data_IF_623585405037
#
_entry.id   IF_623585405037
#
_cell.length_a   1.000
_cell.length_b   1.000
_cell.length_c   1.000
_cell.angle_alpha   90.00
_cell.angle_beta   90.00
_cell.angle_gamma   90.00
#
_symmetry.space_group_name_H-M   'P 1'
#
loop_
_entity.id
_entity.type
_entity.pdbx_description
1 polymer ?
#
# COMPACT_ATOMS: atom_id res chain seq x y z
N UNK A 1 7.28 38.33 -42.73
CA UNK A 1 7.60 37.31 -41.67
C UNK A 1 7.12 37.48 -40.97
N UNK A 2 6.29 37.25 -40.16
CA UNK A 2 6.05 35.52 -40.10
C UNK A 2 7.42 34.39 -39.43
N UNK A 3 6.92 33.58 -38.68
CA UNK A 3 6.10 33.23 -38.00
C UNK A 3 5.67 32.67 -36.10
N UNK A 4 4.50 32.74 -36.19
CA UNK A 4 3.67 32.05 -34.72
C UNK A 4 4.92 30.59 -34.48
N UNK A 5 5.22 29.80 -33.56
CA UNK A 5 4.17 30.32 -32.46
C UNK A 5 3.94 28.69 -31.92
N UNK A 6 4.03 28.64 -30.40
CA UNK A 6 3.20 27.50 -29.53
C UNK A 6 3.97 27.20 -28.83
N UNK A 7 2.94 27.38 -27.41
CA UNK A 7 3.50 26.58 -26.18
C UNK A 7 2.92 25.31 -26.30
N UNK A 8 3.41 24.57 -26.04
CA UNK A 8 2.79 23.52 -25.66
C UNK A 8 3.13 22.42 -23.97
N UNK A 9 1.73 23.30 -23.61
CA UNK A 9 1.20 22.30 -22.32
C UNK A 9 1.21 20.54 -22.36
N UNK A 10 2.57 20.03 -21.82
CA UNK A 10 2.19 18.94 -21.79
C UNK A 10 0.64 18.17 -20.86
N UNK A 11 -0.26 17.91 -21.20
CA UNK A 11 -1.12 17.38 -20.67
C UNK A 11 -0.73 15.80 -19.32
N UNK A 12 -0.97 16.78 -18.17
CA UNK A 12 -0.14 15.60 -16.62
C UNK A 12 -1.39 14.48 -16.73
N UNK A 13 -0.56 13.62 -16.69
CA UNK A 13 -1.02 12.36 -16.32
C UNK A 13 -2.08 12.07 -15.16
N UNK A 14 -3.38 12.31 -15.52
CA UNK A 14 -4.65 12.17 -14.68
C UNK A 14 -4.73 10.68 -14.23
N UNK A 15 -4.33 10.06 -13.15
CA UNK A 15 -4.99 8.52 -13.28
C UNK A 15 -6.57 8.86 -12.18
N UNK A 16 -7.00 9.96 -12.19
CA UNK A 16 -8.75 9.89 -11.42
C UNK A 16 -9.01 8.73 -11.55
N UNK A 17 -9.67 9.11 -10.13
CA UNK A 17 -10.76 8.13 -9.50
C UNK A 17 -11.66 8.15 -10.01
N UNK A 18 -12.70 7.30 -10.50
CA UNK A 18 -13.43 6.74 -11.26
C UNK A 18 -14.72 7.52 -10.38
N UNK A 19 -15.63 8.34 -11.02
CA UNK A 19 -16.85 9.67 -10.26
C UNK A 19 -17.42 8.75 -9.42
N UNK A 20 -18.05 7.21 -9.52
CA UNK A 20 -18.65 6.62 -7.94
C UNK A 20 -17.56 6.73 -6.88
N UNK A 21 -16.22 6.93 -7.23
CA UNK A 21 -15.05 6.73 -6.09
C UNK A 21 -15.11 7.77 -5.58
N UNK A 22 -15.15 8.66 -6.22
CA UNK A 22 -14.70 10.34 -6.29
C UNK A 22 -16.69 10.15 -5.14
N UNK A 23 -17.23 10.11 -5.52
CA UNK A 23 -18.98 9.79 -4.82
C UNK A 23 -18.61 9.90 -3.05
N UNK A 24 -18.35 8.33 -3.42
CA UNK A 24 -18.11 7.59 -2.47
C UNK A 24 -17.32 8.13 -1.16
N UNK A 25 -15.82 8.90 -1.49
CA UNK A 25 -14.89 9.47 -1.21
C UNK A 25 -15.35 10.32 0.18
N UNK A 26 -16.26 11.06 -0.95
CA UNK A 26 -16.72 12.55 -0.09
C UNK A 26 -18.12 11.79 1.12
N UNK A 27 -18.91 11.36 0.56
CA UNK A 27 -20.53 10.69 0.87
C UNK A 27 -20.41 9.43 1.85
N UNK A 28 -19.35 8.62 1.59
CA UNK A 28 -19.96 7.32 1.96
C UNK A 28 -20.96 6.52 1.73
N UNK A 29 -21.08 6.12 2.71
CA UNK A 29 -22.86 5.26 2.98
C UNK A 29 -24.32 6.08 2.69
N UNK A 30 -23.69 7.52 2.49
CA UNK A 30 -24.80 8.79 2.46
C UNK A 30 -25.29 8.71 1.03
N UNK A 31 -24.36 8.05 -0.18
CA UNK A 31 -24.59 7.90 -1.30
C UNK A 31 -25.51 6.93 -1.80
N UNK A 32 -26.38 6.70 -1.80
CA UNK A 32 -27.45 6.16 -2.58
C UNK A 32 -27.64 5.48 -4.19
N UNK A 33 -27.36 5.34 -4.72
CA UNK A 33 -27.86 4.69 -6.77
C UNK A 33 -29.11 3.93 -6.28
N UNK A 34 -29.69 4.29 -7.25
CA UNK A 34 -31.24 3.56 -7.74
C UNK A 34 -31.02 3.22 -9.13
N UNK A 35 -31.15 2.58 -9.62
CA UNK A 35 -31.41 1.83 -10.77
C UNK A 35 -32.46 1.54 -11.55
N UNK A 36 -33.23 2.26 -12.03
CA UNK A 36 -34.70 2.21 -12.66
C UNK A 36 -34.45 1.49 -14.31
N UNK A 37 -35.39 0.76 -14.81
CA UNK A 37 -35.88 0.04 -16.53
C UNK A 37 -36.80 1.37 -16.78
N UNK A 38 -35.95 1.60 -17.90
CA UNK A 38 -36.76 2.92 -18.77
C UNK A 38 -36.62 1.78 -20.32
N UNK A 39 -38.10 1.56 -21.11
CA UNK A 39 -38.36 1.56 -22.24
C UNK A 39 -37.66 2.10 -22.99
N UNK A 40 -37.32 1.25 -24.28
CA UNK A 40 -36.65 2.77 -25.40
C UNK A 40 -38.36 2.86 -26.41
N UNK A 41 -38.49 3.88 -26.42
CA UNK A 41 -40.16 4.21 -27.04
C UNK A 41 -39.71 4.38 -28.74
N UNK A 42 -38.48 4.13 -28.96
CA UNK A 42 -37.91 3.85 -30.80
C UNK A 42 -37.95 2.49 -31.47
N UNK A 43 -39.18 1.90 -30.72
CA UNK A 43 -39.41 0.95 -31.23
C UNK A 43 -40.59 1.28 -32.36
N UNK A 44 -40.23 1.05 -33.66
CA UNK A 44 -41.20 1.82 -34.52
C UNK A 44 -42.45 0.47 -34.71
N UNK A 45 -43.61 0.91 -34.56
CA UNK A 45 -44.95 0.30 -34.52
C UNK A 45 -45.39 -0.56 -35.63
N UNK A 46 -44.82 -1.60 -35.77
CA UNK A 46 -45.20 -2.70 -36.66
C UNK A 46 -46.94 -3.17 -36.09
N UNK A 47 -47.70 -2.85 -36.49
CA UNK A 47 -48.73 -3.25 -35.95
C UNK A 47 -49.33 -4.39 -36.16
N UNK A 48 -49.73 -5.54 -35.71
CA UNK A 48 -50.33 -6.87 -36.16
C UNK A 48 -49.59 -8.16 -35.62
N UNK A 49 -48.10 -8.11 -34.28
CA UNK A 49 -47.68 -9.05 -33.62
C UNK A 49 -48.50 -9.02 -32.64
N UNK A 50 -49.04 -10.42 -32.01
CA UNK A 50 -49.98 -10.12 -30.72
C UNK A 50 -48.86 -10.55 -29.93
N UNK A 51 -47.25 -10.62 -29.31
CA UNK A 51 -46.60 -10.71 -28.55
C UNK A 51 -46.18 -9.46 -28.22
N UNK A 52 -45.39 -9.17 -26.76
CA UNK A 52 -44.52 -7.59 -26.79
C UNK A 52 -43.29 -8.15 -27.04
N UNK A 53 -42.52 -7.78 -27.89
CA UNK A 53 -41.26 -8.16 -28.27
C UNK A 53 -40.83 -6.71 -27.53
N UNK A 54 -39.88 -7.30 -26.27
CA UNK A 54 -39.27 -6.76 -25.10
C UNK A 54 -37.93 -6.08 -25.82
N UNK A 55 -38.10 -4.88 -26.20
CA UNK A 55 -37.10 -4.30 -26.63
C UNK A 55 -35.83 -4.18 -25.40
N UNK A 56 -34.60 -3.87 -26.65
CA UNK A 56 -33.59 -3.26 -25.31
C UNK A 56 -33.63 -2.71 -24.12
N UNK A 57 -33.84 -2.87 -22.90
CA UNK A 57 -33.99 -2.12 -22.26
C UNK A 57 -32.65 -1.04 -21.76
N UNK A 58 -33.31 0.35 -21.71
CA UNK A 58 -32.32 1.46 -21.14
C UNK A 58 -32.21 1.56 -19.55
N UNK A 59 -31.24 1.84 -19.29
CA UNK A 59 -31.28 2.19 -17.58
C UNK A 59 -30.95 4.03 -17.14
N UNK A 60 -31.65 3.87 -16.16
CA UNK A 60 -31.94 5.79 -15.60
C UNK A 60 -31.26 4.93 -13.57
N UNK A 61 -30.59 6.37 -13.47
CA UNK A 61 -29.86 5.90 -12.40
C UNK A 61 -30.03 7.33 -11.15
N UNK A 62 -30.77 7.26 -10.45
CA UNK A 62 -31.11 8.12 -9.53
C UNK A 62 -30.18 8.21 -8.39
N UNK A 63 -29.47 9.26 -8.23
CA UNK A 63 -28.11 9.22 -6.99
C UNK A 63 -28.82 10.38 -6.37
N UNK A 64 -28.87 9.83 -4.77
CA UNK A 64 -29.77 10.39 -3.61
C UNK A 64 -28.20 10.71 -3.00
N UNK A 65 -28.05 11.79 -2.40
CA UNK A 65 -26.92 12.56 -1.66
C UNK A 65 -27.87 13.49 -0.86
N UNK A 66 -27.10 13.70 0.39
CA UNK A 66 -27.50 14.28 1.53
C UNK A 66 -27.95 16.08 0.82
N UNK A 67 -27.29 16.52 -0.09
CA UNK A 67 -27.10 17.97 -0.63
C UNK A 67 -27.81 18.36 -1.77
N UNK A 68 -28.44 17.03 -2.57
CA UNK A 68 -28.93 17.08 -3.70
C UNK A 68 -29.67 15.24 -3.72
N UNK A 69 -30.74 15.36 -5.29
CA UNK A 69 -30.99 14.14 -5.78
C UNK A 69 -30.34 14.89 -7.42
N UNK A 70 -29.75 13.61 -8.11
CA UNK A 70 -28.91 13.66 -9.47
C UNK A 70 -29.59 12.58 -10.04
N UNK A 71 -29.94 12.75 -11.76
CA UNK A 71 -30.40 12.20 -12.24
C UNK A 71 -29.15 11.68 -13.20
N UNK A 72 -29.11 11.05 -13.90
CA UNK A 72 -28.13 10.27 -15.21
C UNK A 72 -29.19 10.44 -16.66
N UNK A 73 -28.42 10.17 -17.46
CA UNK A 73 -28.92 9.89 -18.85
C UNK A 73 -29.80 8.66 -19.22
N UNK A 74 -30.39 8.32 -20.34
CA UNK A 74 -30.74 6.55 -20.00
C UNK A 74 -29.78 5.94 -20.70
N UNK A 75 -28.85 4.64 -20.38
CA UNK A 75 -27.81 4.03 -21.08
C UNK A 75 -27.93 3.01 -21.46
N UNK A 76 -27.50 1.79 -22.09
CA UNK A 76 -27.44 0.18 -22.26
C UNK A 76 -26.92 -0.25 -21.01
N UNK A 77 -26.69 0.16 -19.98
CA UNK A 77 -25.57 -0.77 -19.21
C UNK A 77 -26.22 0.08 -18.35
N UNK A 78 -26.52 -0.55 -16.82
CA UNK A 78 -26.88 0.18 -15.32
C UNK A 78 -25.14 0.57 -14.83
N UNK A 79 -24.04 -0.03 -14.82
CA UNK A 79 -23.22 0.89 -14.51
C UNK A 79 -22.55 1.87 -15.07
N UNK A 80 -22.94 2.39 -16.85
CA UNK A 80 -22.84 3.70 -17.13
C UNK A 80 -24.04 4.96 -16.60
N UNK A 81 -24.83 3.89 -16.25
CA UNK A 81 -25.98 5.22 -15.81
C UNK A 81 -25.58 5.62 -14.03
N UNK A 82 -24.95 4.65 -13.46
CA UNK A 82 -24.56 4.87 -12.08
C UNK A 82 -23.26 5.81 -12.22
N UNK A 83 -22.26 6.08 -13.33
CA UNK A 83 -21.43 6.34 -13.65
C UNK A 83 -21.73 8.04 -13.87
N UNK A 84 -22.82 7.83 -14.94
CA UNK A 84 -23.31 9.24 -15.31
C UNK A 84 -23.68 10.11 -14.23
N UNK A 85 -24.84 9.19 -13.34
CA UNK A 85 -25.29 10.20 -12.02
C UNK A 85 -24.04 10.30 -10.90
N UNK A 86 -22.94 9.99 -11.56
CA UNK A 86 -21.98 10.63 -10.67
C UNK A 86 -21.27 11.39 -11.16
N UNK A 87 -20.80 11.56 -12.42
CA UNK A 87 -20.25 12.64 -13.07
C UNK A 87 -21.19 14.27 -12.99
N UNK A 88 -22.66 13.55 -12.93
CA UNK A 88 -23.35 15.39 -12.86
C UNK A 88 -23.48 15.82 -11.36
N UNK A 89 -23.11 14.62 -10.88
CA UNK A 89 -22.77 15.24 -8.99
C UNK A 89 -21.35 15.73 -8.74
N UNK A 90 -20.75 15.42 -9.16
CA UNK A 90 -19.36 16.03 -9.05
C UNK A 90 -19.56 17.28 -9.91
N UNK A 91 -19.88 17.30 -11.12
CA UNK A 91 -20.44 18.66 -11.79
C UNK A 91 -21.34 19.81 -11.25
N UNK A 92 -22.38 19.21 -10.58
CA UNK A 92 -23.65 20.20 -9.94
C UNK A 92 -23.32 20.93 -8.68
N UNK A 93 -22.20 19.80 -7.83
CA UNK A 93 -21.90 20.54 -6.50
C UNK A 93 -20.64 20.70 -6.10
N UNK A 94 -19.36 21.07 -7.59
CA UNK A 94 -18.59 21.53 -7.41
C UNK A 94 -17.28 20.65 -6.51
N UNK A 95 -17.60 19.29 -7.15
CA UNK A 95 -16.83 18.39 -6.25
C UNK A 95 -15.12 18.47 -6.66
N UNK A 96 -14.36 19.47 -6.70
CA UNK A 96 -13.58 19.46 -7.08
C UNK A 96 -12.31 18.55 -5.85
N UNK A 97 -11.78 17.60 -7.06
CA UNK A 97 -10.91 16.79 -6.37
C UNK A 97 -9.65 17.85 -5.35
N UNK A 98 -9.10 18.01 -4.30
CA UNK A 98 -7.94 18.20 -3.65
C UNK A 98 -7.39 17.47 -4.04
N UNK A 99 -6.49 17.54 -4.67
CA UNK A 99 -5.48 16.96 -6.16
C UNK A 99 -3.83 17.03 -4.50
N UNK A 100 -4.08 16.11 -4.10
CA UNK A 100 -2.83 16.18 -3.20
C UNK A 100 -1.54 16.67 -3.44
N UNK A 101 -1.61 18.23 -3.27
CA UNK A 101 -0.51 18.77 -4.24
C UNK A 101 0.06 19.80 -2.52
N UNK A 102 0.17 19.50 -1.66
CA UNK A 102 0.85 19.96 -0.72
C UNK A 102 2.30 20.51 -0.84
N UNK A 103 3.13 21.60 -0.33
CA UNK A 103 4.32 21.96 -0.30
C UNK A 103 5.21 21.22 0.32
N UNK A 104 6.45 21.14 0.33
CA UNK A 104 7.38 19.60 0.51
C UNK A 104 7.16 19.89 2.74
N UNK A 105 7.16 21.20 2.99
CA UNK A 105 6.97 21.40 4.13
C UNK A 105 6.00 20.77 4.88
N UNK A 106 4.47 21.00 4.35
CA UNK A 106 3.56 20.42 4.64
C UNK A 106 3.28 18.77 4.49
N UNK A 107 4.27 18.01 3.09
CA UNK A 107 4.20 16.90 2.80
C UNK A 107 4.85 16.35 4.38
N UNK A 108 6.18 16.72 4.71
CA UNK A 108 6.72 16.60 5.69
C UNK A 108 5.72 16.84 7.40
N UNK A 109 5.40 17.95 7.67
CA UNK A 109 4.49 17.85 8.93
C UNK A 109 3.01 16.71 8.63
N UNK A 110 2.56 16.19 7.29
CA UNK A 110 1.53 15.45 7.37
C UNK A 110 2.48 14.14 7.61
N UNK A 111 3.21 13.64 7.09
CA UNK A 111 4.19 12.89 7.67
C UNK A 111 4.50 12.43 9.19
N UNK A 112 4.56 13.41 9.50
CA UNK A 112 5.01 13.79 11.31
C UNK A 112 3.70 13.62 11.82
N UNK A 113 2.78 14.27 11.34
CA UNK A 113 0.96 13.69 12.16
C UNK A 113 0.76 12.27 12.08
N UNK A 114 0.82 12.14 10.93
CA UNK A 114 0.25 10.71 10.24
C UNK A 114 1.35 9.78 11.40
N UNK A 115 2.65 9.85 11.65
CA UNK A 115 3.29 8.91 12.02
C UNK A 115 3.34 8.92 14.15
N UNK A 116 2.56 10.15 14.64
CA UNK A 116 2.29 10.70 15.50
C UNK A 116 0.69 9.76 16.15
N UNK A 117 -0.26 9.90 14.39
CA UNK A 117 -1.53 9.27 15.02
C UNK A 117 -1.06 7.60 14.90
N UNK A 118 -0.14 6.98 13.93
CA UNK A 118 -0.49 5.41 14.32
C UNK A 118 0.22 5.26 15.94
N UNK A 119 0.97 5.89 16.85
CA UNK A 119 1.14 6.04 18.07
C UNK A 119 -0.10 6.72 19.17
N UNK A 120 -1.39 7.15 18.80
CA UNK A 120 -2.10 7.39 19.50
C UNK A 120 -3.07 6.00 20.05
N UNK A 121 -3.66 6.66 21.11
CA UNK A 121 -4.38 5.37 21.60
C UNK A 121 -5.59 4.74 20.79
N UNK A 122 -6.52 5.83 20.20
CA UNK A 122 -7.70 5.53 19.14
C UNK A 122 -7.49 4.57 18.07
N UNK A 123 -5.91 4.73 17.50
CA UNK A 123 -5.21 3.92 16.54
C UNK A 123 -5.29 2.26 16.54
N UNK A 124 -5.38 1.91 18.21
CA UNK A 124 -5.17 0.64 18.81
C UNK A 124 -6.19 -0.15 18.46
N UNK A 125 -7.25 0.54 18.31
CA UNK A 125 -8.66 -0.05 18.60
C UNK A 125 -9.18 0.23 16.94
N UNK A 126 -8.17 0.88 16.03
CA UNK A 126 -8.69 0.80 14.75
C UNK A 126 -8.78 -0.78 13.94
N UNK A 127 -9.35 -0.97 13.10
CA UNK A 127 -9.31 -2.34 12.28
C UNK A 127 -8.30 -2.30 11.19
N UNK A 128 -7.77 -1.29 10.99
CA UNK A 128 -6.17 -1.45 10.48
C UNK A 128 -5.34 -2.76 10.84
N UNK A 129 -4.60 -3.08 9.31
CA UNK A 129 -3.41 -4.09 10.04
C UNK A 129 -2.82 -3.62 11.48
N UNK A 130 -2.04 -2.79 10.86
CA UNK A 130 -1.23 -2.25 12.16
C UNK A 130 -1.47 -2.08 13.34
N UNK A 131 -2.52 -2.65 13.67
CA UNK A 131 -3.33 -2.01 14.65
C UNK A 131 -3.05 -3.68 15.51
N UNK A 132 -2.90 -4.63 14.61
CA UNK A 132 -2.41 -5.80 15.17
C UNK A 132 -1.18 -6.05 15.63
N UNK A 133 -0.34 -5.30 14.51
CA UNK A 133 1.00 -5.34 14.68
C UNK A 133 1.22 -4.23 16.35
N UNK A 134 0.48 -2.97 16.31
CA UNK A 134 0.88 -2.54 17.38
C UNK A 134 0.05 -3.37 18.78
N UNK A 135 -0.32 -4.20 19.07
CA UNK A 135 -1.13 -4.82 20.08
C UNK A 135 0.03 -5.93 20.57
N UNK A 136 0.25 -6.15 19.32
CA UNK A 136 1.20 -7.81 19.63
C UNK A 136 2.73 -7.01 19.66
N UNK A 137 3.21 -6.05 19.42
CA UNK A 137 4.28 -5.55 19.93
C UNK A 137 4.26 -5.24 21.74
N UNK A 138 3.32 -4.67 21.88
CA UNK A 138 3.05 -4.30 23.01
C UNK A 138 2.61 -5.50 23.95
N UNK A 139 2.75 -7.03 23.51
CA UNK A 139 2.57 -8.40 24.38
C UNK A 139 4.11 -8.94 24.02
N UNK A 140 5.48 -8.55 23.67
CA UNK A 140 6.46 -8.72 23.34
C UNK A 140 6.89 -9.01 24.69
N UNK A 141 7.95 -9.84 24.90
CA UNK A 141 9.16 -9.82 26.11
C UNK A 141 9.79 -8.82 26.18
N UNK A 142 10.13 -8.70 27.72
CA UNK A 142 11.32 -7.66 28.10
C UNK A 142 11.18 -6.24 27.30
N UNK A 143 12.81 -6.21 26.88
CA UNK A 143 13.38 -5.02 26.53
C UNK A 143 12.66 -4.86 25.37
N UNK A 144 11.55 -6.02 24.53
CA UNK A 144 11.29 -5.29 23.19
C UNK A 144 9.28 -5.15 23.18
N UNK A 145 9.39 -4.90 24.56
CA UNK A 145 7.50 -4.88 25.05
C UNK A 145 7.65 -2.98 24.20
N UNK A 146 6.19 -2.97 23.36
CA UNK A 146 5.48 -1.62 22.67
C UNK A 146 6.87 -1.42 21.48
N UNK A 147 7.51 -2.25 21.13
CA UNK A 147 8.31 -1.94 20.00
C UNK A 147 7.85 -2.29 18.52
N UNK A 148 7.56 -0.97 17.67
CA UNK A 148 7.09 -1.36 16.02
C UNK A 148 8.53 -1.48 15.28
N UNK A 149 8.73 -2.23 14.82
CA UNK A 149 10.06 -2.20 13.26
C UNK A 149 9.71 -1.07 12.73
N UNK A 150 10.36 -0.36 12.27
CA UNK A 150 9.95 0.58 11.11
C UNK A 150 9.63 0.38 9.37
N UNK A 151 10.09 -1.12 9.22
CA UNK A 151 9.60 -1.63 7.99
C UNK A 151 8.38 -2.00 7.81
N UNK A 152 7.94 -2.33 9.08
CA UNK A 152 5.97 -2.86 9.03
C UNK A 152 5.30 -1.15 9.13
N UNK A 153 6.05 0.03 9.46
CA UNK A 153 5.29 1.20 8.97
C UNK A 153 5.01 1.26 7.86
N UNK A 154 6.27 0.90 7.18
CA UNK A 154 6.70 1.58 5.92
C UNK A 154 5.82 0.77 4.75
N UNK A 155 5.44 -0.24 4.75
CA UNK A 155 4.99 -1.60 4.29
C UNK A 155 3.56 -1.46 4.65
N UNK A 156 3.10 -1.45 5.46
CA UNK A 156 1.04 -1.26 5.96
C UNK A 156 0.78 0.24 5.77
N UNK A 157 1.11 1.34 6.01
CA UNK A 157 0.87 2.45 5.94
C UNK A 157 0.87 3.18 4.33
N UNK A 158 -0.59 2.98 3.76
CA UNK A 158 -0.09 3.62 2.35
C UNK A 158 -0.56 4.89 2.56
N UNK A 159 -0.70 5.59 3.38
CA UNK A 159 -0.87 7.13 3.34
C UNK A 159 0.70 7.90 3.49
N UNK A 160 1.62 6.81 4.60
CA UNK A 160 2.74 7.32 4.80
C UNK A 160 3.26 7.02 3.60
N UNK A 161 3.24 5.90 2.68
CA UNK A 161 4.12 5.55 1.57
C UNK A 161 4.04 7.02 0.85
N UNK A 162 2.78 7.14 0.16
CA UNK A 162 2.17 8.02 -0.55
C UNK A 162 2.70 9.50 -0.43
N UNK A 163 3.09 9.83 0.98
CA UNK A 163 3.76 11.12 1.17
C UNK A 163 4.90 10.88 1.35
N UNK A 164 5.93 10.32 1.36
CA UNK A 164 6.98 9.57 1.81
C UNK A 164 7.61 9.91 -0.36
N UNK A 165 6.56 8.93 -1.26
CA UNK A 165 6.53 9.20 -2.29
C UNK A 165 6.25 10.65 -3.34
N UNK A 166 5.94 11.85 -2.36
CA UNK A 166 5.94 13.09 -2.37
C UNK A 166 6.93 13.64 -2.11
N UNK A 167 7.67 13.48 -0.97
CA UNK A 167 8.54 14.18 -0.55
C UNK A 167 10.26 13.92 -1.24
N UNK A 168 10.10 12.69 -1.76
CA UNK A 168 10.95 12.12 -2.44
C UNK A 168 10.38 10.89 -3.89
N UNK A 169 10.09 11.05 -4.74
CA UNK A 169 9.66 9.99 -6.11
C UNK A 169 10.29 8.69 -6.05
N UNK A 170 11.83 8.36 -5.19
CA UNK A 170 12.59 7.28 -5.51
C UNK A 170 12.13 6.61 -4.07
N UNK A 171 11.12 6.84 -3.38
CA UNK A 171 10.47 6.12 -2.18
C UNK A 171 9.91 5.21 -2.86
N UNK A 172 9.24 5.21 -4.32
CA UNK A 172 7.83 3.93 -4.79
C UNK A 172 9.11 3.18 -5.28
N UNK A 173 10.28 3.06 -5.47
CA UNK A 173 11.01 1.44 -5.62
C UNK A 173 11.88 1.29 -4.18
N UNK A 174 12.33 2.56 -3.36
CA UNK A 174 13.13 1.93 -2.31
C UNK A 174 12.33 2.37 -0.95
N UNK A 175 11.76 0.55 -0.13
CA UNK A 175 11.44 1.06 1.00
C UNK A 175 12.62 1.47 1.89
N UNK A 176 13.63 1.69 2.14
CA UNK A 176 14.46 1.88 2.94
C UNK A 176 14.48 3.39 3.23
N UNK A 177 14.31 4.34 2.29
CA UNK A 177 14.04 5.40 1.81
C UNK A 177 12.78 5.59 2.78
N UNK A 178 11.39 5.26 2.41
CA UNK A 178 10.66 5.19 3.11
C UNK A 178 10.84 5.01 4.29
N UNK A 179 11.87 4.10 4.63
CA UNK A 179 12.09 3.55 6.30
C UNK A 179 12.80 4.98 6.83
N UNK A 180 13.76 5.82 6.39
CA UNK A 180 14.69 7.23 6.72
C UNK A 180 13.76 8.30 6.51
N UNK A 181 12.73 8.46 5.47
CA UNK A 181 12.06 9.80 6.04
C UNK A 181 11.12 9.11 6.98
N UNK A 182 10.21 8.35 7.43
CA UNK A 182 9.59 7.90 8.52
C UNK A 182 10.20 7.99 10.04
N UNK A 183 11.81 7.62 9.93
CA UNK A 183 12.22 8.18 10.81
C UNK A 183 13.06 9.74 11.15
N UNK A 184 13.40 10.11 10.06
CA UNK A 184 13.50 11.66 10.10
C UNK A 184 12.17 12.38 10.49
N UNK A 185 11.02 11.84 10.62
CA UNK A 185 9.89 12.15 10.63
C UNK A 185 9.66 12.23 12.51
N UNK A 186 9.69 10.69 12.72
CA UNK A 186 10.03 10.86 13.85
C UNK A 186 10.39 11.12 14.92
N UNK A 187 11.99 11.51 14.66
CA UNK A 187 13.32 12.41 15.17
C UNK A 187 12.60 13.93 15.48
N UNK A 188 11.65 14.05 14.89
CA UNK A 188 11.13 15.80 15.12
C UNK A 188 9.72 15.65 16.45
N UNK A 189 9.55 14.28 16.65
CA UNK A 189 8.18 14.21 17.39
C UNK A 189 8.82 13.59 19.01
N UNK A 190 8.69 14.78 20.23
CA UNK A 190 8.64 14.97 20.98
C UNK A 190 8.37 13.58 22.00
N UNK A 191 6.86 13.07 22.10
CA UNK A 191 6.73 11.85 22.26
C UNK A 191 7.07 10.51 22.36
N UNK A 192 7.79 10.32 20.84
CA UNK A 192 8.50 8.95 20.07
C UNK A 192 9.76 9.07 20.38
N UNK A 193 10.36 8.13 20.89
CA UNK A 193 11.37 7.83 21.13
C UNK A 193 11.98 7.45 20.36
N UNK A 194 13.39 7.57 19.00
CA UNK A 194 13.97 5.93 18.43
C UNK A 194 14.98 5.76 19.63
N UNK A 195 14.94 4.39 19.26
CA UNK A 195 16.23 3.80 19.97
C UNK A 195 17.43 3.67 19.21
N UNK A 196 18.18 4.25 19.79
CA UNK A 196 19.66 3.71 20.06
C UNK A 196 20.23 4.26 18.63
N UNK A 197 21.58 4.07 18.69
CA UNK A 197 22.22 4.31 17.20
C UNK A 197 22.12 3.19 16.76
N UNK A 198 21.64 2.25 16.69
CA UNK A 198 21.56 1.05 16.64
C UNK A 198 20.43 -0.28 16.22
N UNK A 199 19.01 0.31 16.19
CA UNK A 199 17.97 -0.23 15.98
C UNK A 199 16.79 0.18 14.99
N UNK A 200 16.19 -0.17 14.43
CA UNK A 200 15.18 -0.16 13.24
C UNK A 200 13.73 0.00 13.84
N UNK A 201 13.56 0.56 14.91
CA UNK A 201 12.09 0.69 16.02
C UNK A 201 11.83 2.08 16.40
N UNK A 202 10.34 1.96 16.38
CA UNK A 202 9.39 3.28 17.08
C UNK A 202 8.48 2.61 18.09
N UNK A 203 8.51 3.70 19.63
CA UNK A 203 7.73 3.18 20.60
C UNK A 203 7.90 4.36 21.46
N UNK A 204 7.89 4.15 22.96
CA UNK A 204 8.62 4.40 24.25
C UNK A 204 8.94 3.97 24.91
N UNK A 205 10.56 3.69 24.39
CA UNK A 205 12.04 3.21 25.90
C UNK A 205 12.01 2.55 27.08
N UNK A 206 13.06 1.23 27.31
CA UNK A 206 13.92 1.11 26.73
C UNK A 206 14.42 -0.43 26.84
N UNK A 207 15.41 -1.50 26.57
CA UNK A 207 15.74 -1.73 25.06
C UNK A 207 17.17 -2.79 24.88
N UNK A 208 17.55 -3.19 24.07
CA UNK A 208 19.02 -4.02 23.52
C UNK A 208 19.22 -5.25 22.83
N UNK A 209 19.91 -5.76 22.85
CA UNK A 209 20.51 -5.75 21.41
C UNK A 209 21.47 -6.96 20.74
N UNK A 210 21.17 -7.73 19.06
CA UNK A 210 22.71 -8.43 18.05
C UNK A 210 22.86 -9.67 18.19
N UNK A 211 23.61 -10.44 17.28
CA UNK A 211 23.00 -11.14 16.02
C UNK A 211 24.21 -12.04 15.37
N UNK A 212 23.89 -12.50 14.07
CA UNK A 212 24.83 -13.61 13.15
C UNK A 212 24.92 -14.95 13.16
N UNK A 213 25.25 -15.80 12.48
CA UNK A 213 25.70 -15.31 11.00
C UNK A 213 25.30 -16.91 10.01
N UNK A 214 25.46 -17.37 9.01
CA UNK A 214 24.77 -17.86 7.60
C UNK A 214 25.98 -18.55 6.64
N UNK A 215 25.62 -19.91 6.45
CA UNK A 215 25.48 -19.97 4.48
C UNK A 215 24.54 -21.55 4.54
N UNK A 216 23.32 -21.77 3.67
CA UNK A 216 22.87 -22.72 2.75
C UNK A 216 21.86 -22.20 1.97
N UNK A 217 21.65 -23.95 1.46
CA UNK A 217 20.43 -24.42 0.08
C UNK A 217 19.03 -23.91 0.56
N UNK A 218 18.20 -23.73 -0.42
CA UNK A 218 16.95 -23.13 -0.14
C UNK A 218 16.05 -24.30 0.31
N UNK A 219 15.64 -24.22 1.72
CA UNK A 219 14.66 -25.54 2.88
C UNK A 219 13.77 -25.15 3.64
N UNK A 220 12.80 -25.77 3.35
CA UNK A 220 11.71 -25.74 4.13
C UNK A 220 11.39 -25.29 5.24
N UNK A 221 11.08 -24.06 5.65
CA UNK A 221 11.40 -23.68 7.07
C UNK A 221 10.29 -23.50 7.45
N UNK A 222 10.19 -24.43 8.82
CA UNK A 222 8.82 -24.11 9.78
C UNK A 222 8.84 -22.94 10.65
N UNK A 223 7.62 -21.61 10.93
CA UNK A 223 8.08 -21.11 11.73
C UNK A 223 6.84 -21.37 13.02
N UNK A 224 7.41 -21.52 14.23
CA UNK A 224 6.49 -22.04 15.60
C UNK A 224 6.48 -20.36 15.65
N UNK A 225 4.98 -20.07 15.86
CA UNK A 225 4.61 -18.64 16.77
C UNK A 225 3.66 -19.01 17.79
N UNK A 226 3.76 -18.92 19.02
CA UNK A 226 3.49 -18.55 20.45
C UNK A 226 1.80 -17.32 20.08
N UNK A 227 0.78 -17.90 20.80
CA UNK A 227 -0.44 -16.27 20.77
C UNK A 227 0.13 -15.15 21.17
N UNK A 228 1.07 -15.11 22.10
CA UNK A 228 1.93 -14.45 22.95
C UNK A 228 2.90 -13.73 21.91
N UNK A 229 4.03 -14.54 21.29
CA UNK A 229 5.04 -13.71 20.44
C UNK A 229 4.49 -12.85 18.87
N UNK A 230 5.37 -12.18 19.16
CA UNK A 230 4.91 -11.55 18.14
C UNK A 230 6.28 -11.95 16.52
N UNK A 231 5.32 -12.33 15.77
CA UNK A 231 5.74 -13.03 14.43
C UNK A 231 7.11 -12.81 13.91
N UNK A 232 7.33 -11.65 13.59
CA UNK A 232 8.66 -10.99 13.04
C UNK A 232 10.08 -11.54 14.26
N UNK A 233 9.56 -11.46 15.56
CA UNK A 233 10.89 -12.24 16.59
C UNK A 233 11.52 -13.58 16.01
N UNK A 234 9.80 -14.44 16.08
CA UNK A 234 9.96 -15.95 15.16
C UNK A 234 11.09 -15.52 13.79
N UNK A 235 10.56 -14.71 12.97
CA UNK A 235 11.14 -14.69 11.90
C UNK A 235 12.40 -13.92 11.71
N UNK A 236 12.92 -13.23 12.95
CA UNK A 236 14.42 -12.47 13.17
C UNK A 236 15.23 -13.70 13.36
N UNK A 237 14.49 -14.40 14.49
CA UNK A 237 15.91 -15.62 15.04
C UNK A 237 16.04 -16.30 13.86
N UNK A 238 15.06 -16.86 13.01
CA UNK A 238 15.42 -17.85 11.77
C UNK A 238 16.29 -16.87 10.66
N UNK A 239 16.62 -15.79 10.85
CA UNK A 239 17.72 -15.13 9.88
C UNK A 239 18.57 -15.13 10.46
N UNK A 240 18.61 -15.46 11.87
CA UNK A 240 20.02 -15.31 12.97
C UNK A 240 20.09 -13.63 13.31
N UNK A 241 18.87 -13.04 13.30
CA UNK A 241 18.55 -11.65 14.26
C UNK A 241 18.25 -11.65 15.07
N UNK A 242 18.73 -10.69 16.27
CA UNK A 242 18.32 -10.68 17.21
C UNK A 242 16.74 -9.76 17.80
N UNK A 243 16.42 -9.38 16.55
CA UNK A 243 15.73 -8.41 16.75
C UNK A 243 14.57 -8.53 15.43
N UNK A 244 13.01 -8.04 15.74
CA UNK A 244 12.09 -7.99 14.58
C UNK A 244 12.25 -6.34 13.72
N UNK A 245 13.64 -5.15 14.28
CA UNK A 245 14.10 -4.44 13.71
C UNK A 245 14.86 -4.66 13.08
N UNK A 246 15.53 -5.57 12.45
CA UNK A 246 16.56 -5.97 11.69
C UNK A 246 16.10 -6.59 10.39
N UNK A 247 14.51 -6.92 10.33
CA UNK A 247 14.00 -7.48 9.68
C UNK A 247 13.25 -6.45 8.64
N UNK A 248 13.80 -5.95 7.40
CA UNK A 248 12.95 -5.81 6.49
C UNK A 248 12.17 -6.59 5.87
N UNK A 249 10.93 -5.79 5.01
CA UNK A 249 9.54 -6.55 4.56
C UNK A 249 9.24 -6.29 3.03
N UNK A 250 9.62 -6.66 2.10
CA UNK A 250 8.76 -6.63 0.79
C UNK A 250 7.84 -7.54 0.39
N UNK A 251 6.79 -6.80 -0.35
CA UNK A 251 6.19 -7.44 -1.38
C UNK A 251 6.62 -7.62 -2.49
N UNK A 252 6.27 -9.42 -2.92
CA UNK A 252 6.90 -10.27 -4.04
C UNK A 252 5.77 -8.97 -5.52
N UNK A 253 7.05 -8.62 -6.22
CA UNK A 253 7.32 -7.94 -7.53
C UNK A 253 7.29 -9.17 -8.66
N UNK A 254 6.48 -9.58 -8.95
CA UNK A 254 6.80 -10.89 -10.08
C UNK A 254 7.33 -10.07 -11.15
N UNK A 255 8.59 -9.90 -11.48
CA UNK A 255 8.61 -8.97 -12.63
C UNK A 255 9.02 -10.00 -14.11
N UNK A 256 8.72 -11.69 -13.33
CA UNK A 256 8.14 -12.42 -14.90
C UNK A 256 7.58 -11.80 -16.05
N UNK A 257 6.35 -11.00 -16.39
CA UNK A 257 6.05 -10.62 -17.30
C UNK A 257 6.92 -9.31 -18.07
N UNK A 258 7.43 -8.71 -17.12
CA UNK A 258 7.76 -7.46 -17.07
C UNK A 258 8.73 -7.63 -18.74
N UNK A 259 9.66 -8.55 -18.94
CA UNK A 259 10.43 -8.26 -20.27
C UNK A 259 9.66 -8.24 -21.74
N UNK A 260 8.52 -8.63 -21.51
CA UNK A 260 7.71 -8.75 -22.96
C UNK A 260 6.23 -7.89 -22.82
N UNK A 261 6.23 -7.09 -21.89
CA UNK A 261 4.93 -6.45 -21.63
C UNK A 261 5.51 -4.61 -21.84
N UNK A 262 4.50 -3.95 -22.71
CA UNK A 262 4.87 -2.20 -22.72
C UNK A 262 4.28 -1.33 -21.36
N UNK A 263 5.07 -0.86 -21.22
CA UNK A 263 4.80 0.27 -19.82
C UNK A 263 3.43 0.21 -18.81
N UNK A 264 2.78 0.08 -20.27
CA UNK A 264 1.01 0.29 -19.69
C UNK A 264 0.23 -1.01 -18.87
N UNK A 265 1.43 -1.94 -19.33
CA UNK A 265 1.11 -3.17 -18.38
C UNK A 265 2.04 -3.09 -17.08
N UNK A 266 2.99 -2.62 -17.00
CA UNK A 266 4.28 -2.43 -15.76
C UNK A 266 3.20 -1.76 -15.17
N UNK A 267 2.16 -0.40 -15.35
CA UNK A 267 1.56 0.68 -14.73
C UNK A 267 0.41 -0.27 -14.26
N UNK A 268 -0.08 -0.85 -14.93
CA UNK A 268 -1.36 -1.92 -14.69
C UNK A 268 -0.87 -2.92 -13.66
N UNK A 269 -0.08 -3.60 -13.82
CA UNK A 269 0.68 -4.40 -12.59
C UNK A 269 1.20 -3.70 -11.22
N UNK A 270 1.36 -2.64 -11.43
CA UNK A 270 1.72 -1.23 -10.21
C UNK A 270 0.13 -1.03 -9.41
N UNK A 271 -0.91 -0.84 -10.61
CA UNK A 271 -2.28 -0.80 -10.23
C UNK A 271 -2.78 -1.94 -9.08
N UNK A 272 -2.90 -2.73 -9.85
CA UNK A 272 -3.00 -4.28 -8.62
C UNK A 272 -2.56 -4.65 -7.84
N UNK A 273 -1.33 -4.03 -7.50
CA UNK A 273 -0.30 -3.93 -6.05
C UNK A 273 -1.34 -3.75 -5.21
N UNK A 274 -2.72 -2.88 -5.03
CA UNK A 274 -3.64 -3.16 -3.87
C UNK A 274 -4.95 -4.01 -4.27
N UNK A 275 -4.68 -4.77 -5.30
CA UNK A 275 -5.94 -5.40 -5.45
C UNK A 275 -5.29 -6.69 -6.43
N UNK A 276 -4.72 -7.70 -5.44
CA UNK A 276 -4.16 -8.95 -5.92
C UNK A 276 -4.47 -10.06 -5.18
N UNK A 277 -6.04 -10.18 -5.48
CA UNK A 277 -6.66 -11.34 -4.68
C UNK A 277 -6.33 -12.91 -5.31
N UNK A 278 -5.15 -12.90 -5.85
CA UNK A 278 -5.10 -14.41 -6.79
C UNK A 278 -3.74 -15.38 -6.53
N UNK A 279 -3.00 -14.64 -5.06
CA UNK A 279 -2.08 -15.34 -4.12
C UNK A 279 -2.39 -14.59 -2.91
N UNK A 280 -2.33 -15.29 -1.72
CA UNK A 280 -2.14 -14.33 -0.53
C UNK A 280 -0.81 -13.72 -0.01
N UNK A 281 -0.87 -12.83 0.41
CA UNK A 281 -0.05 -11.81 0.76
C UNK A 281 0.94 -12.63 1.25
N UNK A 282 1.92 -13.75 0.86
CA UNK A 282 3.47 -13.82 0.75
C UNK A 282 4.28 -12.29 0.40
N UNK A 283 5.09 -12.34 1.50
CA UNK A 283 6.42 -11.50 1.65
C UNK A 283 7.72 -12.07 2.30
N UNK A 284 8.42 -11.15 1.42
CA UNK A 284 9.80 -12.06 1.59
C UNK A 284 10.56 -10.75 2.69
N UNK A 285 11.09 -11.39 3.97
CA UNK A 285 11.57 -10.90 4.86
C UNK A 285 13.14 -11.07 5.08
N UNK A 286 13.86 -10.21 5.05
CA UNK A 286 15.07 -10.14 5.06
C UNK A 286 16.11 -9.19 5.50
N UNK A 287 17.54 -9.33 5.64
CA UNK A 287 18.55 -8.19 6.59
C UNK A 287 18.38 -6.89 5.90
N UNK A 288 18.05 -6.00 7.12
CA UNK A 288 18.43 -4.76 7.40
C UNK A 288 19.96 -4.41 7.02
N UNK A 289 20.44 -2.86 6.07
CA UNK A 289 21.78 -2.30 6.54
C UNK A 289 21.86 -1.47 7.93
N UNK A 290 22.74 -1.83 7.82
CA UNK A 290 23.41 -1.15 9.51
C UNK A 290 23.06 0.38 9.74
N UNK A 291 22.85 0.91 10.63
CA UNK A 291 21.72 1.91 10.66
C UNK A 291 22.70 3.30 10.53
N UNK A 292 23.64 3.46 10.62
CA UNK A 292 24.71 4.17 9.99
C UNK A 292 24.60 5.04 8.27
N UNK A 293 23.99 4.00 7.94
CA UNK A 293 24.00 4.44 6.03
C UNK A 293 22.62 5.30 6.06
N UNK A 294 21.47 5.09 6.80
CA UNK A 294 20.09 5.54 6.78
C UNK A 294 20.58 6.83 6.61
N UNK A 295 21.48 7.70 7.28
CA UNK A 295 21.39 8.84 7.00
C UNK A 295 22.13 9.48 5.90
N UNK A 296 23.10 8.97 5.10
CA UNK A 296 23.44 9.38 3.44
C UNK A 296 22.54 9.04 2.53
N UNK A 297 21.46 8.74 2.46
CA UNK A 297 20.93 8.14 1.44
C UNK A 297 20.21 8.94 0.51
N UNK A 298 20.62 10.35 1.39
CA UNK A 298 20.14 11.68 -0.03
C UNK A 298 21.01 12.49 -0.31
N UNK A 299 22.64 11.63 -0.43
CA UNK A 299 23.31 11.27 -1.78
C UNK A 299 23.77 10.41 -2.47
N UNK A 300 24.24 11.19 -3.91
CA UNK A 300 24.02 10.20 -4.64
C UNK A 300 25.33 9.46 -5.07
N UNK A 301 25.60 8.57 -5.22
CA UNK A 301 26.43 7.07 -5.59
C UNK A 301 27.74 7.25 -5.01
N UNK A 302 27.69 6.50 -3.65
CA UNK A 302 28.89 5.52 -3.40
C UNK A 302 28.54 4.03 -3.66
N UNK A 303 29.58 2.95 -3.53
CA UNK A 303 29.60 1.63 -4.22
C UNK A 303 28.41 1.24 -3.29
N UNK A 304 27.31 0.74 -3.80
CA UNK A 304 26.31 -0.25 -3.37
C UNK A 304 26.53 -1.48 -2.84
N UNK A 305 27.69 -2.10 -2.62
CA UNK A 305 28.30 -3.55 -2.48
C UNK A 305 28.63 -3.91 -0.91
N UNK A 306 29.28 -2.11 -0.27
CA UNK A 306 29.77 -2.84 1.01
C UNK A 306 28.98 -2.34 2.06
N UNK A 307 28.03 -2.11 1.68
CA UNK A 307 26.76 -1.44 2.79
C UNK A 307 26.14 -2.07 3.49
N UNK A 308 25.84 -3.40 3.06
CA UNK A 308 25.11 -4.50 3.79
C UNK A 308 25.42 -6.16 4.37
N UNK A 309 25.09 -6.82 4.96
CA UNK A 309 25.90 -7.82 5.55
C UNK A 309 25.08 -8.80 4.92
N UNK A 310 25.91 -9.46 4.14
CA UNK A 310 25.79 -10.95 3.37
C UNK A 310 26.43 -10.61 1.74
N UNK A 311 26.22 -11.68 0.95
CA UNK A 311 26.05 -11.66 -0.75
C UNK A 311 25.18 -11.16 -1.15
N UNK A 312 24.64 -10.65 -2.20
CA UNK A 312 23.79 -10.41 -2.93
C UNK A 312 22.67 -11.99 -2.99
N UNK A 313 21.58 -11.56 -2.86
CA UNK A 313 20.82 -12.95 -3.02
C UNK A 313 19.61 -12.71 -4.45
N UNK A 314 20.18 -13.24 -5.32
CA UNK A 314 19.68 -12.99 -6.76
C UNK A 314 18.14 -13.29 -6.37
N UNK A 315 17.87 -14.56 -6.18
CA UNK A 315 16.71 -14.91 -6.21
C UNK A 315 15.30 -14.52 -4.93
N UNK A 316 15.87 -13.59 -4.12
CA UNK A 316 14.86 -13.21 -3.42
C UNK A 316 15.16 -11.79 -4.01
N UNK A 317 16.02 -11.43 -4.82
CA UNK A 317 16.29 -9.83 -5.55
C UNK A 317 15.15 -9.89 -6.47
N UNK A 318 14.95 -10.77 -7.38
CA UNK A 318 14.29 -11.39 -8.46
C UNK A 318 12.97 -11.16 -8.22
N UNK A 319 12.73 -12.00 -6.71
CA UNK A 319 11.08 -11.76 -6.44
C UNK A 319 10.35 -10.18 -5.82
N UNK A 320 11.61 -9.61 -5.46
CA UNK A 320 10.85 -8.57 -4.78
C UNK A 320 11.14 -7.14 -6.04
N UNK A 321 11.97 -7.50 -7.17
CA UNK A 321 12.18 -6.53 -7.76
C UNK A 321 13.61 -5.39 -7.36
N UNK A 322 13.93 -5.44 -6.04
CA UNK A 322 14.58 -4.50 -5.44
C UNK A 322 16.18 -5.14 -4.81
N UNK A 323 17.34 -5.19 -4.49
CA UNK A 323 18.19 -5.84 -4.31
C UNK A 323 17.96 -6.33 -2.71
N UNK A 324 18.46 -7.45 -2.65
CA UNK A 324 17.95 -7.70 -1.01
C UNK A 324 19.62 -8.84 -0.91
N UNK A 325 20.02 -8.61 0.46
CA UNK A 325 21.34 -8.44 0.50
C UNK A 325 21.34 -9.82 1.76
N UNK A 326 22.04 -10.90 1.77
CA UNK A 326 22.06 -12.03 3.05
C UNK A 326 20.86 -13.22 2.57
N UNK A 327 20.78 -13.50 3.90
CA UNK A 327 19.09 -14.13 3.99
C UNK A 327 18.12 -13.85 3.48
N UNK A 328 16.97 -14.66 3.04
CA UNK A 328 15.54 -14.54 3.20
C UNK A 328 15.00 -15.54 3.20
N UNK A 329 13.79 -15.09 4.22
CA UNK A 329 12.42 -16.04 4.42
C UNK A 329 11.33 -15.45 3.49
N UNK A 330 10.92 -16.54 2.47
CA UNK A 330 9.50 -16.11 1.35
C UNK A 330 8.22 -16.74 2.73
N UNK A 331 7.22 -16.02 3.48
CA UNK A 331 6.26 -16.24 3.98
C UNK A 331 4.93 -15.30 4.03
N UNK A 332 4.27 -16.45 3.85
CA UNK A 332 2.56 -15.90 3.90
C UNK A 332 1.82 -15.48 4.89
N UNK A 333 2.28 -14.36 5.55
CA UNK A 333 1.74 -14.26 6.75
C UNK A 333 1.86 -12.54 7.60
N UNK A 334 0.80 -12.28 8.47
CA UNK A 334 0.47 -10.63 9.09
C UNK A 334 -1.09 -10.62 9.06
N UNK A 335 -1.22 -9.64 9.63
CA UNK A 335 -2.57 -8.70 10.29
C UNK A 335 -3.92 -8.95 9.32
N UNK A 336 -4.94 -8.76 9.28
CA UNK A 336 -5.95 -8.72 7.95
C UNK A 336 -7.02 -7.41 8.56
N UNK A 337 -7.30 -7.15 7.76
CA UNK A 337 -8.37 -6.04 8.40
C UNK A 337 -9.09 -6.61 8.99
N UNK A 338 -10.38 -5.82 10.01
CA UNK A 338 -11.22 -6.47 11.16
C UNK A 338 -10.51 -7.36 11.93
N UNK A 339 -9.16 -8.04 11.84
CA UNK A 339 -9.28 -9.11 12.37
C UNK A 339 -8.17 -8.91 13.99
N UNK A 340 -7.98 -9.37 14.75
CA UNK A 340 -7.76 -9.49 16.22
C UNK A 340 -6.58 -10.50 15.45
N UNK A 341 -6.45 -11.55 14.89
CA UNK A 341 -6.02 -12.82 14.57
C UNK A 341 -4.62 -12.63 13.49
N UNK A 342 -3.90 -13.56 13.63
CA UNK A 342 -2.87 -13.57 12.86
C UNK A 342 -3.01 -14.41 11.68
N UNK A 343 -2.81 -13.57 10.67
CA UNK A 343 -3.52 -14.82 9.05
C UNK A 343 -1.98 -15.34 9.02
N UNK A 344 -2.22 -17.00 8.43
CA UNK A 344 -0.85 -17.52 7.61
C UNK A 344 -1.53 -18.09 7.24
N UNK A 345 -0.39 -18.86 5.83
CA UNK A 345 -0.71 -19.51 4.97
C UNK A 345 0.45 -20.78 4.12
N UNK A 346 0.33 -22.10 4.48
CA UNK A 346 0.99 -22.71 4.00
C UNK A 346 2.04 -22.33 3.23
N UNK A 347 3.45 -21.84 3.05
CA UNK A 347 4.23 -21.34 1.48
C UNK A 347 5.33 -22.61 1.78
N UNK A 348 4.83 -23.75 0.51
CA UNK A 348 5.98 -24.52 0.27
C UNK A 348 6.89 -24.68 -1.21
N UNK A 349 7.82 -25.45 -1.18
CA UNK A 349 8.86 -25.60 -2.03
C UNK A 349 7.96 -25.28 -3.47
N UNK A 350 7.00 -26.01 -3.11
CA UNK A 350 6.05 -25.51 -4.57
C UNK A 350 5.66 -24.40 -5.07
N UNK A 351 5.27 -23.90 -3.81
CA UNK A 351 4.70 -21.95 -3.50
C UNK A 351 6.22 -21.03 -4.17
N UNK A 352 7.12 -21.79 -3.77
CA UNK A 352 8.06 -21.16 -4.21
C UNK A 352 8.67 -20.86 -5.87
N UNK A 353 8.64 -22.50 -5.99
CA UNK A 353 8.97 -22.35 -7.45
C UNK A 353 8.20 -21.92 -8.98
N UNK A 354 7.01 -21.53 -8.13
CA UNK A 354 5.80 -20.83 -9.02
C UNK A 354 5.12 -19.57 -9.36
#
# INVERSE_FOLDING_TARGET
>A
MTETGRSAANPSKKSSLTPKAIIHQRFGDKACYKVEEVQDSTQMFVQGLAIPQKGPYLYRCTLHLPEATIVSGTFRRKKDAEQSAAEKAIEKLDICQKEYNPTIQEAWDDLAGRVAFLFANEFLSSPHPLSGHFRAALRRDCDFNGHIPVSVIAVYDAKISNICKYIDPAAEANSLLVMSLVMRAAAKLTDLALISDKQFSLWRRKSISSRAPLDKTVEPLTLHINATGYYLDVIARQLGMSEASDVLISSLLLLLHAKAANEQAILNLKKTQNIGKASSEMRIYYSAPKKNMLNHLSEPQVKEASHFEGPLNARASYFTGQRVYGDAILASIGYTWKSTDLFHEAVSLRSYYR
#
